data_IF_694170323011
#
_entry.id   IF_694170323011
#
_cell.length_a   1.000
_cell.length_b   1.000
_cell.length_c   1.000
_cell.angle_alpha   90.00
_cell.angle_beta   90.00
_cell.angle_gamma   90.00
#
_symmetry.space_group_name_H-M   'P 1'
#
loop_
_entity.id
_entity.type
_entity.pdbx_description
1 polymer ?
#
# COMPACT_ATOMS: atom_id res chain seq x y z
N UNK A 1 7.21 4.27 -6.09
CA UNK A 1 6.04 4.65 -5.85
C UNK A 1 5.58 3.40 -5.01
N UNK A 2 5.84 2.43 -4.70
CA UNK A 2 5.49 0.56 -3.69
C UNK A 2 6.13 0.70 -2.77
N UNK A 3 7.54 1.25 -2.82
CA UNK A 3 8.15 1.91 -1.35
C UNK A 3 7.21 2.74 -0.06
N UNK A 4 6.67 3.62 -0.72
CA UNK A 4 6.03 4.73 -0.14
C UNK A 4 4.78 3.72 0.66
N UNK A 5 4.23 3.27 -0.56
CA UNK A 5 2.80 2.94 -0.36
C UNK A 5 3.31 1.69 1.13
N UNK A 6 4.02 0.88 1.11
CA UNK A 6 4.86 -0.46 1.95
C UNK A 6 4.90 0.70 3.28
N UNK A 7 6.11 1.61 3.50
CA UNK A 7 6.37 2.57 4.67
C UNK A 7 5.21 2.80 5.26
N UNK A 8 3.57 3.73 4.50
CA UNK A 8 2.78 3.61 5.04
C UNK A 8 2.01 2.86 5.92
N UNK A 9 1.83 1.61 5.35
CA UNK A 9 1.18 0.21 5.77
C UNK A 9 1.95 -0.30 6.83
N UNK A 10 3.42 0.11 7.11
CA UNK A 10 4.02 -0.20 8.50
C UNK A 10 4.04 0.57 9.30
N UNK A 11 4.22 1.83 9.35
CA UNK A 11 3.49 2.70 9.97
C UNK A 11 2.07 3.13 10.34
N UNK A 12 0.96 2.51 9.74
CA UNK A 12 -0.46 1.83 9.96
C UNK A 12 -0.35 0.87 10.87
N UNK A 13 0.73 -0.27 11.02
CA UNK A 13 0.44 -1.09 11.80
C UNK A 13 0.88 -0.72 13.24
N UNK A 14 2.06 -0.18 13.01
CA UNK A 14 2.55 0.24 14.68
C UNK A 14 1.67 1.53 15.25
N UNK A 15 0.91 2.38 14.24
CA UNK A 15 -0.33 3.02 14.94
C UNK A 15 -1.24 2.05 15.66
N UNK A 16 -1.31 1.18 14.79
CA UNK A 16 -3.08 0.45 15.20
C UNK A 16 -2.17 -0.62 16.52
N UNK A 17 -1.07 -1.02 16.75
CA UNK A 17 -0.53 -1.80 17.74
C UNK A 17 -0.37 -0.77 19.07
N UNK A 18 0.38 0.81 19.02
CA UNK A 18 -0.15 1.44 19.98
C UNK A 18 -0.98 2.08 20.30
N UNK A 19 -2.16 1.88 19.52
CA UNK A 19 -3.37 2.63 20.45
C UNK A 19 -3.93 0.90 20.82
N UNK A 20 -3.83 -0.22 20.43
CA UNK A 20 -4.35 -1.10 21.16
C UNK A 20 -3.63 -1.10 22.87
N UNK A 21 -2.54 -1.19 22.78
CA UNK A 21 -1.57 -0.84 24.04
C UNK A 21 -2.25 0.12 24.80
N UNK A 22 -2.39 1.29 24.85
CA UNK A 22 -3.45 2.32 25.03
C UNK A 22 -4.15 2.29 25.73
N UNK A 23 -5.34 1.54 24.52
CA UNK A 23 -6.75 0.50 25.45
C UNK A 23 -6.24 0.04 26.29
N UNK A 24 -5.57 -0.77 26.42
CA UNK A 24 -5.45 -1.91 27.57
C UNK A 24 -5.30 -1.35 28.63
N UNK A 25 -4.11 -0.03 28.87
CA UNK A 25 -3.95 0.93 29.74
C UNK A 25 -5.08 1.76 30.39
N UNK A 26 -6.30 1.98 29.78
CA UNK A 26 -6.97 2.99 29.95
C UNK A 26 -6.85 4.04 29.53
N UNK A 27 -6.18 4.18 28.41
CA UNK A 27 -5.44 5.35 27.67
C UNK A 27 -5.69 5.77 26.32
N UNK A 28 -6.57 5.14 25.98
CA UNK A 28 -7.41 5.43 24.27
C UNK A 28 -8.30 4.34 24.74
N UNK A 29 -9.37 4.60 23.56
CA UNK A 29 -10.58 4.38 23.38
C UNK A 29 -11.18 3.00 22.22
N UNK A 30 -12.27 2.49 22.28
CA UNK A 30 -12.38 1.69 20.74
C UNK A 30 -12.67 2.76 19.60
N UNK A 31 -13.14 4.02 19.73
CA UNK A 31 -13.38 4.79 18.77
C UNK A 31 -11.96 4.67 17.76
N UNK A 32 -10.76 5.26 18.67
CA UNK A 32 -9.23 5.46 18.22
C UNK A 32 -9.08 3.94 17.23
N UNK A 33 -9.06 2.85 18.13
CA UNK A 33 -9.23 1.76 17.74
C UNK A 33 -9.36 1.76 16.13
N UNK A 34 -10.72 1.52 15.87
CA UNK A 34 -11.66 1.52 14.98
C UNK A 34 -11.19 2.23 14.08
N UNK A 35 -10.84 3.82 14.24
CA UNK A 35 -10.13 4.53 12.86
C UNK A 35 -8.23 4.08 12.86
N UNK A 36 -7.73 3.94 13.59
CA UNK A 36 -6.48 3.13 13.28
C UNK A 36 -6.49 1.76 11.94
N UNK A 37 -7.58 0.81 12.55
CA UNK A 37 -7.68 -0.28 11.70
C UNK A 37 -8.40 0.31 10.40
N UNK A 38 -9.10 1.40 10.58
CA UNK A 38 -9.90 2.14 9.46
C UNK A 38 -8.66 2.10 8.13
N UNK A 39 -7.90 3.48 8.92
CA UNK A 39 -6.56 3.96 7.97
C UNK A 39 -5.49 3.15 8.05
N UNK A 40 -5.53 1.51 8.64
CA UNK A 40 -4.52 0.60 8.12
C UNK A 40 -5.15 -0.20 7.04
N UNK A 41 -6.27 -0.38 6.60
CA UNK A 41 -6.85 -1.01 5.55
C UNK A 41 -6.88 -0.19 4.33
N UNK A 42 -6.95 1.42 4.83
CA UNK A 42 -6.90 2.08 3.14
C UNK A 42 -5.23 2.29 2.45
N UNK A 43 -4.14 1.86 3.93
CA UNK A 43 -2.90 1.82 3.50
C UNK A 43 -2.37 0.49 2.51
N UNK A 44 -3.49 -0.66 3.23
CA UNK A 44 -3.27 -1.77 2.90
C UNK A 44 -3.61 -1.93 1.27
N UNK A 45 -4.96 -1.20 0.84
CA UNK A 45 -5.28 -1.00 0.15
C UNK A 45 -4.18 -0.39 -1.31
N UNK A 46 -3.73 0.79 -0.56
CA UNK A 46 -2.61 1.54 -1.38
C UNK A 46 -1.36 1.23 -1.70
N UNK A 47 -0.95 -0.27 -0.77
CA UNK A 47 -0.17 -0.62 -1.22
C UNK A 47 -0.05 -2.02 -2.50
N UNK A 48 -1.34 -2.44 -2.45
CA UNK A 48 -1.99 -3.57 -3.44
C UNK A 48 -2.23 -2.93 -5.10
N UNK A 49 -2.53 -1.28 -4.74
CA UNK A 49 -2.80 -0.89 -6.16
C UNK A 49 -1.62 -0.46 -6.55
N UNK A 50 -0.62 0.13 -5.89
CA UNK A 50 0.92 0.23 -6.07
C UNK A 50 1.79 -1.18 -6.78
N UNK A 51 1.64 -1.94 -6.19
CA UNK A 51 2.20 -2.99 -7.00
C UNK A 51 1.18 -3.80 -8.26
N UNK A 52 -0.18 -3.21 -8.15
CA UNK A 52 -0.21 -3.85 -9.51
C UNK A 52 -0.20 -2.78 -10.69
N UNK A 53 -0.07 -1.22 -10.25
CA UNK A 53 0.42 -0.14 -11.81
C UNK A 53 1.93 -0.87 -11.66
N UNK A 54 2.80 -1.07 -10.91
CA UNK A 54 4.35 -1.27 -10.80
C UNK A 54 3.89 -2.64 -11.96
N UNK A 55 3.45 -3.64 -11.78
CA UNK A 55 3.24 -4.86 -12.53
C UNK A 55 2.68 -4.77 -14.17
N UNK A 56 1.56 -3.82 -14.28
CA UNK A 56 1.16 -3.04 -15.21
C UNK A 56 2.46 -2.44 -16.16
N UNK A 57 3.09 -1.84 -15.53
CA UNK A 57 4.05 -0.72 -15.69
C UNK A 57 5.16 -1.75 -17.04
N UNK A 58 5.54 -2.69 -16.29
CA UNK A 58 6.05 -3.91 -16.56
C UNK A 58 5.84 -4.51 -18.17
N UNK A 59 4.32 -5.03 -17.49
CA UNK A 59 4.16 -5.98 -19.07
C UNK A 59 3.62 -4.83 -19.85
N UNK A 60 3.64 -3.48 -19.77
CA UNK A 60 3.62 -2.26 -21.00
C UNK A 60 4.79 -1.98 -21.41
N UNK A 61 5.96 -1.89 -20.51
CA UNK A 61 7.14 -1.97 -21.24
C UNK A 61 7.71 -2.74 -21.96
N UNK A 62 7.36 -3.74 -21.49
CA UNK A 62 7.89 -5.61 -22.38
C UNK A 62 6.94 -5.47 -24.24
N UNK A 63 5.80 -5.27 -23.52
CA UNK A 63 5.15 -4.95 -24.62
C UNK A 63 5.55 -4.49 -25.93
N UNK A 64 5.86 -2.52 -25.31
CA UNK A 64 6.82 -1.81 -26.17
C UNK A 64 7.61 -2.19 -26.84
N UNK A 65 8.73 -2.84 -26.02
CA UNK A 65 9.95 -3.72 -26.62
C UNK A 65 9.63 -4.90 -27.76
N UNK A 66 8.65 -5.42 -27.85
CA UNK A 66 8.20 -6.76 -28.37
C UNK A 66 7.83 -6.05 -29.94
N UNK A 67 7.35 -4.67 -29.87
CA UNK A 67 7.02 -4.42 -31.35
C UNK A 67 8.21 -3.91 -31.52
N UNK A 68 8.59 -5.11 -32.74
CA UNK A 68 9.65 -4.57 -33.27
C UNK A 68 10.03 -4.10 -34.03
N UNK A 69 10.77 -2.70 -34.53
CA UNK A 69 11.17 -2.39 -36.07
C UNK A 69 11.34 -3.31 -37.23
N UNK A 70 9.89 -3.47 -37.49
CA UNK A 70 9.95 -4.65 -38.65
C UNK A 70 8.73 -3.49 -39.43
N UNK A 71 8.45 -2.68 -39.29
CA UNK A 71 7.78 -1.76 -40.44
C UNK A 71 8.81 -0.63 -41.06
N UNK A 72 9.76 -1.72 -41.61
CA UNK A 72 10.68 -1.41 -42.75
C UNK A 72 10.27 -2.24 -44.07
N UNK A 73 9.98 -1.71 -44.92
CA UNK A 73 9.31 -2.01 -46.52
C UNK A 73 8.38 -1.00 -46.92
#
# INVERSE_FOLDING_TARGET
>A
MTGAARASRILGERRLAAEQRRFEVGLSNTFFIAQAQRDLALDRNREQSAILDYTRSLVDFDAVQQIPLGGGS
#
